data_IF_917660809590
#
_entry.id   IF_917660809590
#
_cell.length_a   1.000
_cell.length_b   1.000
_cell.length_c   1.000
_cell.angle_alpha   90.00
_cell.angle_beta   90.00
_cell.angle_gamma   90.00
#
_symmetry.space_group_name_H-M   'P 1'
#
loop_
_entity.id
_entity.type
_entity.pdbx_description
1 polymer ?
#
# COMPACT_ATOMS: atom_id res chain seq x y z
N UNK A 1 -1.78 -16.16 -13.67
CA UNK A 1 -2.94 -15.14 -13.04
C UNK A 1 -2.63 -14.22 -14.01
N UNK A 2 -3.35 -13.08 -14.44
CA UNK A 2 -3.68 -12.32 -15.40
C UNK A 2 -2.87 -11.52 -15.28
N UNK A 3 -2.03 -10.68 -16.52
CA UNK A 3 -1.20 -9.74 -16.49
C UNK A 3 -1.74 -8.24 -16.41
N UNK A 4 -3.36 -8.39 -15.99
CA UNK A 4 -4.15 -7.30 -16.03
C UNK A 4 -4.40 -6.86 -14.64
N UNK A 5 -3.87 -7.08 -13.69
CA UNK A 5 -3.64 -6.96 -12.02
C UNK A 5 -2.53 -6.93 -11.42
N UNK A 6 -2.32 -6.09 -10.98
CA UNK A 6 -0.92 -5.40 -9.96
C UNK A 6 -1.36 -5.51 -8.52
N UNK A 7 -0.59 -6.50 -7.36
CA UNK A 7 -0.76 -6.70 -6.15
C UNK A 7 -0.27 -5.40 -5.69
N UNK A 8 -0.85 -4.27 -5.43
CA UNK A 8 -0.22 -3.30 -4.38
C UNK A 8 0.09 -3.99 -2.67
N UNK A 9 1.28 -4.47 -3.06
CA UNK A 9 2.18 -5.20 -1.30
C UNK A 9 1.93 -4.34 -0.97
N UNK A 10 1.32 -4.13 0.65
CA UNK A 10 1.88 -3.11 2.02
C UNK A 10 3.23 -3.73 1.86
N UNK A 11 4.05 -2.44 1.71
CA UNK A 11 5.45 -2.52 1.95
C UNK A 11 6.00 -2.74 3.34
N UNK A 12 5.68 -4.26 3.33
CA UNK A 12 6.00 -4.73 4.85
C UNK A 12 6.94 -5.52 4.61
N UNK A 13 8.20 -4.84 5.77
CA UNK A 13 8.71 -5.06 6.51
C UNK A 13 8.62 -6.11 7.62
N UNK A 14 9.30 -7.29 7.15
CA UNK A 14 9.37 -8.70 8.23
C UNK A 14 8.76 -8.66 9.26
N UNK A 15 7.64 -9.06 9.48
CA UNK A 15 6.83 -9.35 11.05
C UNK A 15 5.61 -9.47 10.48
N UNK A 16 5.09 -10.53 10.74
CA UNK A 16 3.60 -10.61 11.50
C UNK A 16 2.33 -9.78 11.09
N UNK A 17 2.65 -8.84 10.53
CA UNK A 17 1.26 -7.64 9.94
C UNK A 17 0.45 -8.41 9.27
N UNK A 18 -1.10 -8.92 10.39
CA UNK A 18 -1.55 -9.09 9.32
C UNK A 18 -2.71 -8.08 8.45
N UNK A 19 -2.55 -8.61 7.15
CA UNK A 19 -3.14 -7.50 6.01
C UNK A 19 -4.91 -8.13 6.01
N UNK A 20 -5.87 -7.54 6.07
CA UNK A 20 -7.10 -7.75 6.02
C UNK A 20 -7.83 -7.10 4.74
N UNK A 21 -6.60 -6.33 3.80
CA UNK A 21 -6.68 -6.42 2.61
C UNK A 21 -5.57 -6.92 1.92
N UNK A 22 -6.14 -6.48 0.51
CA UNK A 22 -5.91 -6.86 -0.65
C UNK A 22 -5.86 -5.99 -1.98
N UNK A 23 -5.03 -5.18 -1.79
CA UNK A 23 -4.81 -4.04 -2.82
C UNK A 23 -4.73 -4.00 -4.04
N UNK A 24 -5.15 -3.79 -4.81
CA UNK A 24 -4.94 -4.75 -6.48
C UNK A 24 -4.76 -3.37 -7.65
N UNK A 25 -4.15 -2.89 -8.64
CA UNK A 25 -4.42 -2.16 -9.49
C UNK A 25 -4.61 -2.90 -11.06
N UNK A 26 -5.85 -2.43 -11.51
CA UNK A 26 -6.20 -2.50 -12.88
C UNK A 26 -4.87 -1.38 -14.10
N UNK A 27 -3.85 -2.57 -14.31
CA UNK A 27 -2.95 -1.97 -15.58
C UNK A 27 -2.98 -1.48 -16.70
N UNK A 28 -4.09 -2.55 -17.26
CA UNK A 28 -4.73 -2.20 -18.67
C UNK A 28 -6.18 -1.65 -18.82
N UNK A 29 -6.09 -0.65 -19.25
CA UNK A 29 -7.29 0.86 -19.26
C UNK A 29 -8.44 -0.44 -19.69
N UNK A 30 -9.65 -0.92 -19.58
CA UNK A 30 -11.06 -1.73 -20.02
C UNK A 30 -12.28 -1.64 -19.14
N UNK A 31 -12.96 -2.29 -19.68
CA UNK A 31 -13.83 -3.38 -18.69
C UNK A 31 -13.90 -3.96 -17.66
N UNK A 32 -13.94 -3.09 -16.40
CA UNK A 32 -13.80 -4.44 -15.15
C UNK A 32 -15.01 -5.20 -14.44
N UNK A 33 -15.55 -5.26 -15.28
CA UNK A 33 -16.60 -6.65 -15.05
C UNK A 33 -15.83 -7.83 -15.16
N UNK A 34 -15.63 -8.15 -16.44
CA UNK A 34 -14.48 -9.70 -16.46
C UNK A 34 -13.84 -9.95 -15.03
N UNK A 35 -13.03 -8.89 -14.74
CA UNK A 35 -11.91 -8.72 -13.14
C UNK A 35 -12.83 -9.05 -12.55
N UNK A 36 -13.91 -8.54 -11.95
CA UNK A 36 -14.83 -8.58 -10.63
C UNK A 36 -15.36 -10.43 -10.83
N UNK A 37 -15.83 -10.92 -11.66
CA UNK A 37 -16.45 -12.01 -11.89
C UNK A 37 -15.59 -12.88 -11.99
N UNK A 38 -14.30 -12.77 -12.41
CA UNK A 38 -12.65 -13.44 -11.99
C UNK A 38 -12.73 -13.88 -10.38
N UNK A 39 -12.32 -12.49 -9.62
CA UNK A 39 -12.10 -12.47 -8.73
C UNK A 39 -13.30 -13.01 -7.42
N UNK A 40 -14.63 -12.89 -7.93
CA UNK A 40 -15.40 -13.36 -7.15
C UNK A 40 -15.61 -14.97 -7.61
N UNK A 41 -15.23 -15.82 -8.47
CA UNK A 41 -14.93 -16.64 -8.53
C UNK A 41 -13.98 -17.22 -7.87
N UNK A 42 -12.98 -16.84 -7.78
CA UNK A 42 -11.57 -17.36 -7.18
C UNK A 42 -11.45 -17.40 -5.59
N UNK A 43 -12.56 -16.89 -5.16
CA UNK A 43 -12.90 -15.99 -3.84
C UNK A 43 -14.32 -16.46 -3.29
N UNK A 44 -14.98 -17.96 -4.25
CA UNK A 44 -16.22 -17.46 -4.09
C UNK A 44 -16.67 -18.74 -2.43
N UNK A 45 -15.73 -19.62 -2.22
CA UNK A 45 -15.15 -20.21 -0.89
C UNK A 45 -15.72 -19.38 0.52
N UNK A 46 -15.83 -17.67 0.04
CA UNK A 46 -15.61 -16.93 1.28
C UNK A 46 -17.01 -16.82 1.09
N UNK A 47 -18.21 -16.64 -0.11
CA UNK A 47 -19.46 -16.65 -0.08
C UNK A 47 -19.09 -14.96 -1.05
N UNK A 48 -20.36 -14.64 -1.10
CA UNK A 48 -21.15 -13.77 -1.91
C UNK A 48 -20.51 -12.16 -1.49
N UNK A 49 -19.59 -11.57 -1.66
CA UNK A 49 -19.28 -10.13 -1.73
C UNK A 49 -20.03 -9.28 -1.47
N UNK A 50 -20.14 -8.11 -0.78
CA UNK A 50 -20.79 -6.98 -1.22
C UNK A 50 -20.25 -5.75 -2.09
N UNK A 51 -20.79 -5.31 -3.02
CA UNK A 51 -20.13 -4.82 -3.68
C UNK A 51 -20.18 -3.29 -3.22
N UNK A 52 -18.90 -2.36 -3.42
CA UNK A 52 -19.13 -1.08 -3.51
C UNK A 52 -18.38 -0.14 -4.28
N UNK A 53 -19.16 -0.16 -5.93
CA UNK A 53 -18.51 0.41 -6.90
C UNK A 53 -17.98 2.33 -6.19
N UNK A 54 -17.21 2.93 -6.72
CA UNK A 54 -16.57 4.50 -6.82
C UNK A 54 -16.02 4.67 -8.08
N UNK A 55 -16.13 6.06 -8.31
CA UNK A 55 -15.54 6.61 -9.28
C UNK A 55 -14.19 6.18 -9.85
N UNK A 56 -12.96 5.28 -9.13
CA UNK A 56 -11.89 5.77 -8.97
C UNK A 56 -11.43 4.21 -8.54
N UNK A 57 -11.92 3.38 -7.82
CA UNK A 57 -12.18 2.33 -6.85
C UNK A 57 -12.82 1.18 -7.28
N UNK A 58 -13.32 0.02 -6.98
CA UNK A 58 -14.69 -1.03 -6.70
C UNK A 58 -13.91 -1.76 -5.77
N UNK A 59 -14.90 -2.22 -4.67
CA UNK A 59 -14.41 -2.42 -3.34
C UNK A 59 -15.27 -3.96 -3.18
N UNK A 60 -14.75 -5.25 -3.12
CA UNK A 60 -15.49 -6.01 -2.75
C UNK A 60 -15.21 -6.55 -1.05
N UNK A 61 -16.54 -6.78 -0.36
CA UNK A 61 -16.22 -6.88 0.71
C UNK A 61 -16.92 -8.22 1.45
N UNK A 62 -16.11 -9.60 1.77
CA UNK A 62 -16.42 -10.43 2.24
C UNK A 62 -16.19 -10.10 3.61
N UNK A 63 -17.46 -11.34 4.39
CA UNK A 63 -17.44 -11.70 5.49
C UNK A 63 -18.05 -13.13 5.96
N UNK A 64 -17.62 -13.66 6.24
CA UNK A 64 -17.06 -15.08 6.90
C UNK A 64 -16.91 -15.27 8.40
N UNK A 65 -17.21 -16.37 8.98
CA UNK A 65 -16.81 -16.71 9.74
C UNK A 65 -15.15 -17.29 9.90
N UNK A 66 -14.53 -17.59 11.38
CA UNK A 66 -13.35 -18.57 11.37
C UNK A 66 -13.72 -20.00 11.23
N UNK A 67 -13.38 -21.25 10.94
CA UNK A 67 -13.98 -22.36 10.86
C UNK A 67 -13.27 -23.40 12.03
N UNK A 68 -12.70 -22.62 13.26
CA UNK A 68 -12.63 -22.98 14.73
C UNK A 68 -13.12 -22.40 16.05
N UNK A 69 -13.48 -23.11 16.85
CA UNK A 69 -14.55 -22.49 17.84
C UNK A 69 -12.76 -21.51 18.70
N UNK A 70 -13.44 -20.26 19.77
CA UNK A 70 -14.74 -19.72 18.93
C UNK A 70 -15.23 -19.03 17.58
N UNK A 71 -16.10 -19.50 17.22
CA UNK A 71 -16.65 -18.96 15.54
C UNK A 71 -16.44 -17.29 16.23
N UNK A 72 -15.14 -16.84 15.51
CA UNK A 72 -15.45 -14.96 14.88
C UNK A 72 -15.32 -14.78 13.95
N UNK A 73 -17.03 -13.46 13.39
CA UNK A 73 -16.65 -13.00 12.73
C UNK A 73 -15.20 -12.99 11.85
N UNK A 74 -14.96 -12.66 10.31
CA UNK A 74 -13.73 -12.47 9.81
C UNK A 74 -14.51 -11.59 8.96
N UNK A 75 -13.41 -10.55 8.44
CA UNK A 75 -13.44 -9.86 6.99
C UNK A 75 -12.26 -10.22 5.81
N UNK A 76 -12.62 -9.67 5.07
CA UNK A 76 -11.71 -9.69 3.77
C UNK A 76 -11.91 -8.78 2.78
N UNK A 77 -11.04 -7.26 2.31
CA UNK A 77 -11.85 -6.24 1.56
C UNK A 77 -10.51 -6.88 0.52
N UNK A 78 -11.17 -6.49 -0.46
CA UNK A 78 -10.39 -6.26 -1.77
C UNK A 78 -10.75 -5.58 -2.53
N UNK A 79 -9.86 -4.65 -2.77
CA UNK A 79 -9.72 -2.79 -3.22
C UNK A 79 -9.11 -3.12 -4.53
N UNK A 80 -9.48 -2.75 -5.88
CA UNK A 80 -9.18 -2.29 -6.77
C UNK A 80 -8.72 -1.15 -7.63
N UNK A 81 -7.55 -0.22 -7.66
CA UNK A 81 -7.46 0.78 -8.36
C UNK A 81 -7.99 0.61 -10.02
N UNK A 82 -8.71 1.73 -10.75
CA UNK A 82 -9.23 1.64 -11.95
C UNK A 82 -9.26 3.00 -12.38
N UNK A 83 -7.76 3.63 -11.60
CA UNK A 83 -7.76 5.31 -12.77
C UNK A 83 -6.15 5.23 -13.11
N UNK A 84 -5.31 4.19 -12.13
CA UNK A 84 -3.99 4.27 -12.86
C UNK A 84 -3.71 3.29 -13.14
N UNK A 85 -3.94 3.16 -14.22
CA UNK A 85 -3.83 1.97 -15.96
C UNK A 85 -2.32 2.27 -16.36
N UNK A 86 -0.79 2.85 -15.52
CA UNK A 86 0.03 2.68 -16.25
C UNK A 86 1.32 2.16 -14.82
N UNK A 87 2.61 2.20 -15.41
CA UNK A 87 3.49 1.29 -14.65
C UNK A 87 5.15 2.52 -15.08
N UNK A 88 5.21 3.39 -13.82
CA UNK A 88 6.50 4.00 -14.28
C UNK A 88 7.85 3.52 -14.38
N UNK A 89 7.94 2.47 -13.76
CA UNK A 89 9.35 1.52 -13.35
C UNK A 89 9.30 0.30 -13.78
N UNK A 90 9.09 -0.60 -13.24
CA UNK A 90 9.12 -2.13 -13.83
C UNK A 90 8.18 -2.77 -12.98
N UNK A 91 7.55 -3.68 -13.74
CA UNK A 91 7.03 -4.73 -12.53
C UNK A 91 7.87 -5.93 -12.48
N UNK A 92 7.62 -6.32 -10.75
CA UNK A 92 8.60 -7.30 -10.78
C UNK A 92 7.55 -8.38 -9.92
N UNK A 93 8.03 -9.75 -9.85
CA UNK A 93 8.05 -10.76 -9.31
C UNK A 93 8.36 -10.80 -8.09
N UNK A 94 7.36 -10.96 -6.93
CA UNK A 94 8.13 -10.83 -5.86
C UNK A 94 7.46 -12.42 -5.26
N UNK A 95 8.27 -13.31 -4.85
CA UNK A 95 8.00 -14.56 -4.26
C UNK A 95 7.07 -14.31 -2.90
N UNK A 96 6.12 -15.32 -2.47
CA UNK A 96 5.77 -15.44 -1.32
C UNK A 96 5.18 -16.60 -0.58
N UNK A 97 5.42 -16.71 0.08
CA UNK A 97 5.28 -18.67 0.73
C UNK A 97 4.26 -17.90 2.09
N UNK A 98 3.33 -19.20 2.68
CA UNK A 98 3.14 -19.00 3.36
C UNK A 98 3.10 -20.33 4.03
N UNK A 99 3.96 -20.69 5.61
CA UNK A 99 4.39 -21.78 5.85
C UNK A 99 4.15 -21.45 7.28
N UNK A 100 2.53 -22.49 7.47
CA UNK A 100 1.61 -22.84 8.83
C UNK A 100 1.46 -23.51 9.03
N UNK A 101 0.93 -24.08 10.00
CA UNK A 101 0.74 -25.90 10.53
C UNK A 101 -0.64 -26.35 9.56
N UNK A 102 -1.25 -25.04 9.23
CA UNK A 102 -2.39 -26.13 8.67
C UNK A 102 -2.36 -25.50 6.96
N UNK A 103 -1.32 -24.70 6.45
CA UNK A 103 -1.79 -24.31 5.12
C UNK A 103 -0.15 -24.11 4.94
N UNK A 104 0.41 -24.63 3.67
CA UNK A 104 1.84 -24.31 3.10
C UNK A 104 1.46 -24.20 1.37
N UNK A 105 2.24 -23.19 1.07
CA UNK A 105 1.97 -22.65 -0.34
C UNK A 105 3.37 -21.51 -0.61
N UNK A 106 3.12 -21.36 -1.75
CA UNK A 106 4.30 -20.57 -2.61
C UNK A 106 3.77 -20.07 -3.67
N UNK A 107 3.86 -19.10 -3.90
CA UNK A 107 3.55 -18.38 -5.65
C UNK A 107 4.29 -17.11 -5.47
N UNK A 108 4.55 -16.87 -7.06
CA UNK A 108 5.04 -15.29 -6.94
C UNK A 108 3.54 -14.15 -7.32
N UNK A 109 3.99 -13.38 -6.58
CA UNK A 109 3.25 -11.84 -6.94
C UNK A 109 3.79 -10.67 -8.13
N UNK A 110 2.83 -10.80 -8.95
CA UNK A 110 3.27 -9.71 -9.60
C UNK A 110 2.58 -8.11 -8.87
N UNK A 111 4.00 -6.74 -8.87
CA UNK A 111 4.06 -6.02 -8.32
C UNK A 111 4.60 -5.01 -8.77
N UNK A 112 4.48 -3.46 -8.37
CA UNK A 112 5.44 -2.31 -8.94
C UNK A 112 6.69 -2.99 -8.70
N UNK A 113 7.58 -2.02 -8.64
CA UNK A 113 8.92 -1.92 -8.32
C UNK A 113 9.22 -1.26 -6.83
N UNK A 114 10.09 -1.24 -5.90
CA UNK A 114 9.99 -1.14 -4.66
C UNK A 114 9.95 0.88 -4.80
N UNK A 115 10.83 1.00 -5.42
CA UNK A 115 10.61 2.77 -5.91
C UNK A 115 9.38 3.08 -6.00
N UNK A 116 8.61 2.47 -7.47
CA UNK A 116 7.35 2.65 -7.29
C UNK A 116 6.37 2.75 -6.43
N UNK A 117 6.19 1.87 -5.11
CA UNK A 117 5.87 1.85 -4.05
C UNK A 117 5.88 2.67 -3.48
N UNK A 118 7.11 2.94 -3.26
CA UNK A 118 7.46 4.44 -2.05
C UNK A 118 7.19 6.09 -2.44
N UNK A 119 6.90 5.89 -4.30
CA UNK A 119 6.73 6.71 -4.92
C UNK A 119 5.12 7.08 -3.92
N UNK A 120 4.24 5.84 -4.18
CA UNK A 120 2.80 6.41 -4.17
C UNK A 120 2.57 6.49 -2.82
N UNK A 121 3.80 5.83 -1.83
CA UNK A 121 3.84 6.25 0.03
C UNK A 121 3.86 7.44 0.22
N UNK A 122 4.88 8.18 -0.92
CA UNK A 122 5.20 9.50 -0.61
C UNK A 122 3.89 11.05 -0.81
N UNK A 123 3.18 10.46 -2.03
CA UNK A 123 2.18 10.61 -2.26
C UNK A 123 1.19 11.08 -1.32
N UNK A 124 0.76 9.52 -0.90
CA UNK A 124 0.07 9.20 0.46
C UNK A 124 0.36 10.05 1.76
N UNK A 125 1.64 10.18 1.71
CA UNK A 125 1.97 10.88 3.07
C UNK A 125 1.74 12.28 2.80
N UNK A 126 1.89 12.94 1.77
CA UNK A 126 1.18 14.15 1.26
C UNK A 126 -0.34 14.53 1.43
N UNK A 127 -1.00 13.58 1.19
CA UNK A 127 -2.08 14.08 1.07
C UNK A 127 -3.26 12.95 2.34
N UNK A 128 -2.93 12.64 2.77
CA UNK A 128 -3.90 12.07 4.02
C UNK A 128 -2.98 12.08 5.35
N UNK A 129 -3.53 11.98 6.68
CA UNK A 129 -2.87 11.90 7.70
C UNK A 129 -3.18 10.66 8.46
N UNK A 130 -1.87 10.15 8.02
CA UNK A 130 -1.68 9.04 8.53
C UNK A 130 -0.01 8.46 8.79
N UNK A 131 0.29 8.18 9.90
CA UNK A 131 1.42 8.15 10.81
C UNK A 131 2.72 6.99 10.05
N UNK A 132 1.48 6.22 9.68
CA UNK A 132 2.18 4.36 9.43
C UNK A 132 2.65 4.89 7.64
N UNK A 133 2.14 5.61 6.82
CA UNK A 133 2.98 6.27 5.62
C UNK A 133 4.35 6.79 5.87
N UNK A 134 4.39 7.24 7.22
CA UNK A 134 6.02 8.05 7.44
C UNK A 134 6.70 7.09 7.53
N UNK A 135 6.51 5.95 8.47
CA UNK A 135 6.79 4.37 9.00
C UNK A 135 6.92 3.77 7.82
N UNK A 136 6.19 3.50 7.20
CA UNK A 136 6.61 2.87 5.90
C UNK A 136 7.47 2.80 5.27
N UNK A 137 8.11 4.13 4.58
CA UNK A 137 9.16 5.03 4.32
C UNK A 137 10.26 4.86 4.83
N UNK A 138 10.62 5.66 6.44
CA UNK A 138 11.45 5.34 6.95
C UNK A 138 12.09 3.69 7.07
N UNK A 139 11.24 2.68 7.06
CA UNK A 139 11.61 1.26 7.25
C UNK A 139 12.54 1.12 6.11
N UNK A 140 11.39 1.37 4.82
CA UNK A 140 11.85 0.77 3.37
C UNK A 140 13.57 1.81 2.97
N UNK A 141 13.55 3.17 3.48
CA UNK A 141 14.95 3.59 3.42
C UNK A 141 16.28 3.38 4.31
N UNK A 142 15.36 2.70 5.39
CA UNK A 142 16.79 1.89 6.38
C UNK A 142 16.94 0.73 6.04
N UNK A 143 16.32 -0.45 5.23
CA UNK A 143 16.63 -1.26 4.83
C UNK A 143 17.28 -1.85 3.59
N UNK A 144 16.61 -0.68 2.78
CA UNK A 144 17.29 -0.78 1.10
C UNK A 144 18.10 0.51 1.02
N UNK A 145 19.07 0.56 1.63
CA UNK A 145 19.85 2.04 1.52
C UNK A 145 20.42 2.12 -0.66
N UNK A 146 20.21 1.02 -1.20
CA UNK A 146 20.05 0.56 -2.78
C UNK A 146 19.68 1.74 -3.60
N UNK A 147 18.17 1.58 -2.87
CA UNK A 147 17.35 2.55 -3.52
C UNK A 147 17.38 3.43 -4.59
N UNK A 148 17.14 3.08 -5.53
CA UNK A 148 17.22 5.13 -6.61
C UNK A 148 15.95 5.70 -6.79
N UNK A 149 16.49 6.36 -5.26
CA UNK A 149 15.87 7.61 -4.73
C UNK A 149 15.04 9.00 -6.06
N UNK A 150 15.71 8.92 -7.63
CA UNK A 150 15.47 9.56 -8.06
C UNK A 150 14.57 8.41 -9.21
N UNK A 151 14.56 7.58 -9.20
CA UNK A 151 13.27 6.96 -9.89
C UNK A 151 12.35 6.75 -8.51
N UNK A 152 12.18 6.68 -7.17
CA UNK A 152 11.42 7.25 -6.45
C UNK A 152 10.32 8.45 -6.80
N UNK A 153 11.49 9.47 -6.59
CA UNK A 153 11.17 10.79 -6.87
C UNK A 153 10.04 10.72 -8.12
N UNK A 154 10.67 10.51 -9.24
CA UNK A 154 9.93 10.33 -10.74
C UNK A 154 8.56 9.87 -10.86
N UNK A 155 8.49 8.69 -9.52
CA UNK A 155 7.16 7.86 -9.67
C UNK A 155 6.02 8.94 -8.71
N UNK A 156 6.53 9.53 -7.68
CA UNK A 156 6.03 10.27 -7.24
C UNK A 156 5.45 11.46 -7.45
N UNK A 157 6.51 12.29 -8.50
CA UNK A 157 5.60 13.52 -9.05
C UNK A 157 4.64 12.96 -10.43
N UNK A 158 4.44 11.76 -10.93
CA UNK A 158 4.08 11.18 -11.53
C UNK A 158 2.77 11.04 -11.63
N UNK A 159 2.31 10.45 -10.37
CA UNK A 159 1.28 9.98 -9.55
C UNK A 159 0.69 11.27 -8.77
N UNK A 160 1.53 12.69 -8.43
CA UNK A 160 0.75 13.36 -7.94
C UNK A 160 0.05 14.56 -9.34
N UNK A 161 0.78 14.34 -10.58
CA UNK A 161 0.23 15.16 -11.69
C UNK A 161 -1.22 14.24 -11.85
N UNK A 162 -1.32 13.15 -11.89
CA UNK A 162 -2.65 12.61 -11.47
C UNK A 162 -3.21 13.08 -10.94
N UNK A 163 -3.22 13.11 -9.49
CA UNK A 163 -4.19 13.30 -8.81
C UNK A 163 -4.57 14.34 -7.93
N UNK A 164 -3.65 15.74 -8.26
CA UNK A 164 -3.95 16.67 -8.21
C UNK A 164 -3.86 17.75 -9.63
N UNK A 165 -4.54 19.04 -9.35
CA UNK A 165 -3.87 20.05 -10.76
C UNK A 165 -2.57 20.60 -10.34
N UNK A 166 -2.04 20.70 -8.93
CA UNK A 166 -1.03 21.65 -9.16
C UNK A 166 -0.53 20.23 -8.28
N UNK A 167 0.83 19.86 -8.41
CA UNK A 167 2.02 19.19 -7.19
C UNK A 167 2.13 20.04 -6.33
N UNK A 168 2.45 19.64 -5.13
CA UNK A 168 2.69 21.07 -4.01
C UNK A 168 4.67 21.03 -4.19
N UNK A 169 4.98 22.17 -3.88
CA UNK A 169 5.97 22.81 -4.11
C UNK A 169 6.92 21.67 -2.98
N UNK A 170 8.36 21.70 -2.81
CA UNK A 170 8.96 21.58 -1.64
C UNK A 170 8.70 22.10 -0.65
N UNK A 171 8.22 23.35 0.10
CA UNK A 171 8.28 24.51 0.91
C UNK A 171 6.80 23.70 1.50
N UNK A 172 5.35 23.44 0.41
CA UNK A 172 4.20 23.12 0.90
C UNK A 172 4.50 21.92 0.83
N UNK A 173 5.16 20.82 0.70
CA UNK A 173 5.38 19.81 1.66
C UNK A 173 5.68 19.74 2.94
N UNK A 174 6.85 19.86 3.21
CA UNK A 174 7.70 20.50 4.31
C UNK A 174 6.61 21.10 5.34
N UNK A 175 5.94 21.99 5.02
CA UNK A 175 4.91 22.18 5.90
C UNK A 175 4.07 21.58 5.90
N UNK A 176 3.17 20.89 5.72
CA UNK A 176 2.13 19.83 5.29
C UNK A 176 2.68 18.94 6.81
N UNK A 177 3.71 18.30 5.92
CA UNK A 177 4.67 17.39 7.06
C UNK A 177 4.42 17.61 8.65
N UNK A 178 4.93 19.06 9.11
CA UNK A 178 5.56 19.59 10.01
C UNK A 178 3.89 19.73 10.78
N UNK A 179 2.97 20.31 10.16
CA UNK A 179 1.93 20.75 10.58
C UNK A 179 1.35 18.92 11.37
N UNK A 180 1.38 17.68 10.58
CA UNK A 180 1.12 16.24 10.64
C UNK A 180 1.59 15.56 11.93
N UNK A 181 3.31 15.93 11.77
CA UNK A 181 4.59 16.09 13.19
C UNK A 181 3.97 16.74 14.30
N UNK A 182 3.09 17.50 14.30
CA UNK A 182 2.11 18.22 15.75
C UNK A 182 0.99 17.71 15.79
N UNK A 183 0.59 16.73 15.20
CA UNK A 183 -0.80 16.19 15.41
C UNK A 183 -0.61 14.77 16.14
N UNK A 184 -1.66 14.58 17.11
CA UNK A 184 -1.37 13.53 18.26
C UNK A 184 -1.60 12.45 17.26
N UNK A 185 -3.22 12.41 17.00
CA UNK A 185 -3.48 11.12 15.90
C UNK A 185 -2.82 10.79 14.73
N UNK A 186 -2.13 11.89 13.95
CA UNK A 186 -0.51 10.91 13.06
C UNK A 186 0.13 10.24 14.19
N UNK A 187 0.88 10.72 14.99
CA UNK A 187 1.88 10.56 15.74
C UNK A 187 1.78 8.88 16.12
N UNK A 188 0.36 8.55 17.17
CA UNK A 188 -0.01 7.50 17.38
C UNK A 188 -0.94 6.39 16.45
N UNK A 189 -1.12 6.84 14.95
CA UNK A 189 -1.13 5.64 14.06
C UNK A 189 -0.32 4.40 14.21
N UNK A 190 0.61 4.63 14.06
CA UNK A 190 1.72 3.54 13.99
C UNK A 190 1.52 2.58 15.54
N UNK A 191 1.17 3.17 16.69
CA UNK A 191 1.51 2.62 17.66
C UNK A 191 0.73 1.12 18.01
N UNK A 192 -0.44 1.02 17.30
CA UNK A 192 -1.08 -0.30 17.13
C UNK A 192 -0.36 -1.53 16.53
N UNK A 193 0.36 -0.90 15.42
CA UNK A 193 0.83 -1.28 14.10
C UNK A 193 2.42 -2.22 14.68
N UNK A 194 3.06 -1.40 15.80
CA UNK A 194 4.19 -2.15 15.66
C UNK A 194 4.46 -3.04 17.19
N UNK A 195 5.41 -3.81 17.08
CA UNK A 195 5.76 -5.03 18.14
C UNK A 195 6.42 -4.06 19.14
N UNK A 196 5.86 -4.67 20.09
CA UNK A 196 6.32 -4.02 21.92
C UNK A 196 7.44 -3.38 22.02
N UNK A 197 8.70 -4.19 21.40
CA UNK A 197 9.88 -3.93 20.94
C UNK A 197 10.23 -3.04 20.66
N UNK A 198 9.83 -2.62 19.56
CA UNK A 198 9.97 -1.82 18.08
C UNK A 198 10.63 -0.37 18.19
N UNK A 199 12.01 -0.47 17.66
CA UNK A 199 12.54 0.90 18.41
C UNK A 199 12.35 1.90 17.36
N UNK A 200 10.88 2.47 17.03
CA UNK A 200 10.71 3.87 16.40
C UNK A 200 10.25 5.23 16.56
N UNK A 201 11.20 5.97 16.28
CA UNK A 201 11.23 7.59 16.81
C UNK A 201 10.58 8.44 15.59
N UNK A 202 9.30 8.75 15.68
CA UNK A 202 9.39 9.57 14.21
C UNK A 202 9.30 11.02 13.86
N UNK A 203 10.56 11.33 15.05
CA UNK A 203 11.26 12.72 14.85
C UNK A 203 12.66 12.15 13.76
N UNK A 204 13.06 10.71 14.05
CA UNK A 204 14.47 10.54 12.92
C UNK A 204 13.86 10.11 11.76
N UNK A 205 12.16 9.21 11.35
CA UNK A 205 11.75 9.02 10.41
C UNK A 205 11.65 10.31 9.46
N UNK A 206 10.87 11.64 10.00
CA UNK A 206 10.72 12.76 9.06
C UNK A 206 11.94 13.26 8.96
N UNK A 207 13.14 13.47 10.27
CA UNK A 207 14.83 13.80 9.59
C UNK A 207 15.07 13.09 8.11
N UNK A 208 14.94 11.83 8.31
CA UNK A 208 15.09 10.66 7.10
C UNK A 208 14.52 11.28 5.95
N UNK A 209 13.37 10.81 5.78
CA UNK A 209 12.39 11.59 5.13
C UNK A 209 12.36 12.70 4.07
N UNK A 210 12.63 13.59 4.82
CA UNK A 210 12.99 15.47 4.42
C UNK A 210 14.52 15.24 3.61
N UNK A 211 15.27 14.69 4.36
CA UNK A 211 16.80 14.89 3.83
C UNK A 211 16.98 14.48 2.74
N UNK A 212 16.27 12.55 2.29
CA UNK A 212 16.70 11.88 1.82
C UNK A 212 15.54 12.21 0.58
N UNK A 213 14.67 12.36 0.47
CA UNK A 213 13.35 12.23 -0.67
C UNK A 213 13.10 13.65 -0.53
N UNK A 214 12.53 14.61 0.67
CA UNK A 214 11.82 15.66 -0.22
C UNK A 214 12.58 16.66 -0.39
N UNK A 215 14.03 17.14 0.23
CA UNK A 215 14.75 17.85 -0.43
C UNK A 215 15.40 17.95 -1.77
N UNK A 216 14.83 17.27 -2.34
CA UNK A 216 14.74 16.42 -4.09
C UNK A 216 13.52 16.76 -4.73
N UNK A 217 12.28 17.09 -4.19
CA UNK A 217 11.28 16.92 -4.76
C UNK A 217 11.43 18.37 -5.41
#
# INVERSE_FOLDING_TARGET
>A
MDNDLLWIRKIITSCDNFSEDIDLVQVTAGPFGPIIDRIRERLSFLGEPRRSPKAHNFTLYYRFESEFPPMRPLHLKVETNTREHFIIGTQVKVPFSVNSKWFTESCEINTYSLEELLGTKLRALYQRRKGRDLYDLFIAMTLHPELDKNLLIRCYRKYMEISVEKPPERQEYISNLEDKMANAEFLGDTIALLPPDAQYNPVNAYNLILNELISVI
#
